data_IF_918062670880
#
_entry.id   IF_918062670880
#
_cell.length_a   1.000
_cell.length_b   1.000
_cell.length_c   1.000
_cell.angle_alpha   90.00
_cell.angle_beta   90.00
_cell.angle_gamma   90.00
#
_symmetry.space_group_name_H-M   'P 1'
#
loop_
_entity.id
_entity.type
_entity.pdbx_description
1 polymer ?
#
# COMPACT_ATOMS: atom_id res chain seq x y z
N UNK A 1 18.40 -24.00 -20.05
CA UNK A 1 17.32 -24.14 -20.48
C UNK A 1 16.29 -24.00 -19.33
N UNK A 2 16.33 -24.59 -18.26
CA UNK A 2 15.29 -24.60 -17.57
C UNK A 2 14.60 -23.19 -16.88
N UNK A 3 15.49 -22.47 -16.46
CA UNK A 3 15.33 -21.04 -16.48
C UNK A 3 14.36 -20.51 -17.08
N UNK A 4 14.56 -20.72 -18.76
CA UNK A 4 13.84 -19.94 -19.32
C UNK A 4 12.41 -20.37 -19.51
N UNK A 5 12.49 -22.09 -19.64
CA UNK A 5 11.10 -22.77 -19.45
C UNK A 5 10.13 -21.54 -18.38
N UNK A 6 10.74 -21.60 -17.05
CA UNK A 6 10.30 -21.40 -15.81
C UNK A 6 9.22 -19.86 -15.71
N UNK A 7 10.31 -18.78 -16.60
CA UNK A 7 9.62 -17.70 -16.44
C UNK A 7 8.53 -17.77 -17.66
N UNK A 8 8.97 -18.15 -18.85
CA UNK A 8 7.49 -18.51 -19.64
C UNK A 8 6.33 -18.90 -19.04
N UNK A 9 6.52 -19.89 -18.28
CA UNK A 9 5.17 -20.54 -17.31
C UNK A 9 4.68 -19.56 -16.47
N UNK A 10 5.69 -18.58 -15.60
CA UNK A 10 5.16 -17.87 -14.55
C UNK A 10 4.39 -16.10 -15.43
N UNK A 11 4.89 -16.03 -16.53
CA UNK A 11 4.01 -14.55 -17.53
C UNK A 11 2.77 -15.39 -17.68
N UNK A 12 2.95 -16.74 -18.70
CA UNK A 12 1.51 -17.13 -18.73
C UNK A 12 0.54 -17.44 -17.49
N UNK A 13 1.16 -17.79 -16.51
CA UNK A 13 -0.20 -17.82 -15.22
C UNK A 13 -0.44 -15.98 -14.97
N UNK A 14 0.48 -15.51 -14.71
CA UNK A 14 0.14 -14.07 -14.56
C UNK A 14 -1.66 -13.24 -15.81
N UNK A 15 -0.88 -13.47 -17.46
CA UNK A 15 -1.75 -13.28 -18.15
C UNK A 15 -3.10 -13.98 -17.27
N UNK A 16 -3.13 -15.37 -17.11
CA UNK A 16 -4.50 -15.98 -17.09
C UNK A 16 -4.81 -15.34 -15.73
N UNK A 17 -4.16 -15.13 -14.70
CA UNK A 17 -4.76 -14.76 -13.67
C UNK A 17 -5.78 -12.97 -13.52
N UNK A 18 -4.49 -12.09 -14.49
CA UNK A 18 -5.03 -11.25 -15.11
C UNK A 18 -6.53 -11.29 -15.68
N UNK A 19 -6.41 -12.39 -16.73
CA UNK A 19 -8.07 -12.48 -17.50
C UNK A 19 -9.08 -12.80 -16.54
N UNK A 20 -8.95 -13.85 -15.72
CA UNK A 20 -9.70 -14.18 -14.74
C UNK A 20 -10.37 -13.00 -13.53
N UNK A 21 -9.59 -12.41 -13.14
CA UNK A 21 -9.31 -11.04 -12.32
C UNK A 21 -10.68 -10.06 -13.35
N UNK A 22 -10.35 -9.94 -14.80
CA UNK A 22 -11.21 -8.77 -15.07
C UNK A 22 -12.25 -9.52 -15.25
N UNK A 23 -12.68 -10.59 -15.78
CA UNK A 23 -13.88 -11.26 -15.56
C UNK A 23 -14.61 -11.16 -14.66
N UNK A 24 -13.96 -11.40 -13.53
CA UNK A 24 -14.83 -11.72 -11.68
C UNK A 24 -15.24 -10.57 -11.44
N UNK A 25 -14.57 -9.13 -11.31
CA UNK A 25 -15.00 -8.32 -10.90
C UNK A 25 -14.99 -6.97 -11.95
N UNK A 26 -15.75 -7.48 -13.75
CA UNK A 26 -15.96 -6.46 -14.13
C UNK A 26 -14.98 -5.33 -14.65
N UNK A 27 -13.49 -5.61 -14.69
CA UNK A 27 -12.60 -4.69 -14.52
C UNK A 27 -12.03 -4.38 -15.74
N UNK A 28 -11.76 -2.94 -16.47
CA UNK A 28 -11.54 -2.73 -17.77
C UNK A 28 -9.69 -2.60 -17.35
N UNK A 29 -9.50 -2.15 -16.71
CA UNK A 29 -7.68 -2.51 -15.73
C UNK A 29 -7.54 -3.45 -14.35
N UNK A 30 -6.46 -3.37 -14.97
CA UNK A 30 -5.34 -4.13 -13.64
C UNK A 30 -3.91 -3.11 -13.63
N UNK A 31 -3.68 -2.56 -12.87
CA UNK A 31 -2.20 -2.31 -12.43
C UNK A 31 -1.24 -2.85 -11.13
N UNK A 32 -0.68 -3.61 -11.88
CA UNK A 32 0.52 -4.30 -10.87
C UNK A 32 1.25 -4.05 -10.95
N UNK A 33 2.06 -3.97 -9.33
CA UNK A 33 3.24 -2.94 -8.74
C UNK A 33 4.74 -4.62 -9.05
N UNK A 34 5.35 -4.04 -9.75
CA UNK A 34 6.70 -5.17 -10.05
C UNK A 34 7.46 -4.89 -8.95
N UNK A 35 7.03 -4.50 -7.48
CA UNK A 35 8.29 -4.68 -6.41
C UNK A 35 7.52 -4.34 -5.12
N UNK A 36 7.23 -4.86 -4.10
CA UNK A 36 6.80 -4.53 -3.16
C UNK A 36 8.11 -4.00 -2.11
N UNK A 37 7.63 -3.48 -0.76
CA UNK A 37 8.58 -2.89 -0.03
C UNK A 37 9.55 -3.96 0.37
N UNK A 38 11.28 -3.51 0.24
CA UNK A 38 12.39 -4.71 1.08
C UNK A 38 11.76 -5.11 2.32
N UNK A 39 12.21 -6.72 2.21
CA UNK A 39 12.17 -7.21 3.61
C UNK A 39 10.35 -7.26 3.68
N UNK A 40 9.91 -7.25 2.55
CA UNK A 40 8.36 -7.86 3.06
C UNK A 40 8.41 -9.38 2.81
N UNK A 41 7.36 -9.94 4.29
CA UNK A 41 8.09 -11.45 4.19
C UNK A 41 6.62 -11.96 3.49
N UNK A 42 5.57 -11.16 3.11
CA UNK A 42 4.51 -11.22 2.20
C UNK A 42 5.01 -11.06 0.83
N UNK A 43 5.80 -10.84 -0.03
CA UNK A 43 6.08 -10.26 -1.49
C UNK A 43 5.35 -9.49 -2.01
N UNK A 44 5.01 -8.33 -0.90
CA UNK A 44 4.50 -7.21 -1.88
C UNK A 44 3.12 -6.57 -1.53
N UNK A 45 2.66 -6.62 -0.08
CA UNK A 45 1.14 -6.47 -0.10
C UNK A 45 0.82 -4.61 -0.81
N UNK A 46 0.21 -4.44 -1.62
CA UNK A 46 -0.16 -3.52 -2.60
C UNK A 46 -0.78 -2.38 -1.80
N UNK A 47 -1.31 -3.05 0.31
CA UNK A 47 -2.18 -2.47 1.27
C UNK A 47 -1.11 -1.20 1.84
N UNK A 48 -0.15 -1.97 1.91
CA UNK A 48 1.96 -0.90 2.26
C UNK A 48 2.06 -0.07 0.90
N UNK A 49 1.26 0.21 -0.06
CA UNK A 49 2.12 0.67 -0.96
C UNK A 49 1.29 2.22 -1.46
N UNK A 50 -0.32 1.24 -1.80
CA UNK A 50 -0.90 2.54 -2.40
C UNK A 50 -2.78 1.92 -1.53
N UNK A 51 -3.53 3.08 -1.43
CA UNK A 51 -4.78 3.10 -1.19
C UNK A 51 -5.71 4.13 -1.87
N UNK A 52 -7.03 3.45 -2.70
CA UNK A 52 -7.70 4.20 -3.02
C UNK A 52 -8.79 4.95 -1.80
N UNK A 53 -8.92 6.53 -1.83
CA UNK A 53 -9.36 6.89 -1.03
C UNK A 53 -10.45 7.86 -0.98
N UNK A 54 -11.20 7.94 -2.37
CA UNK A 54 -12.45 8.54 -3.25
C UNK A 54 -12.34 8.25 -4.72
N UNK A 55 -13.01 8.87 -5.18
CA UNK A 55 -13.06 8.77 -7.07
C UNK A 55 -11.96 9.49 -7.47
N UNK A 56 -10.99 8.93 -7.76
CA UNK A 56 -9.76 9.69 -8.39
C UNK A 56 -8.57 9.70 -7.26
N UNK A 57 -8.76 9.45 -6.53
CA UNK A 57 -7.98 10.00 -5.28
C UNK A 57 -7.14 8.98 -4.62
N UNK A 58 -5.38 9.00 -4.64
CA UNK A 58 -4.90 7.50 -4.01
C UNK A 58 -4.05 7.99 -3.10
N UNK A 59 -3.99 7.45 -1.67
CA UNK A 59 -2.36 7.71 -1.18
C UNK A 59 -1.52 6.58 -1.64
N UNK A 60 -0.56 7.03 -1.85
CA UNK A 60 0.78 6.33 -2.31
C UNK A 60 2.20 6.93 -1.33
N UNK A 61 2.65 5.39 -0.67
CA UNK A 61 4.03 5.22 0.28
C UNK A 61 5.07 5.87 -0.27
N UNK A 62 5.57 6.73 0.00
CA UNK A 62 6.69 7.75 -0.24
C UNK A 62 7.66 7.53 0.74
N UNK A 63 9.30 7.70 0.88
CA UNK A 63 10.07 7.90 1.73
C UNK A 63 11.62 8.60 1.36
N UNK A 64 11.84 8.59 2.49
CA UNK A 64 13.31 9.71 2.03
C UNK A 64 14.74 9.11 1.27
N UNK A 65 15.72 9.80 0.71
CA UNK A 65 16.32 9.04 -0.47
C UNK A 65 17.21 8.08 0.08
N UNK A 66 17.81 8.20 1.49
CA UNK A 66 18.58 7.37 2.15
C UNK A 66 17.88 6.27 2.39
N UNK A 67 16.58 5.72 1.96
CA UNK A 67 16.06 4.79 2.72
C UNK A 67 16.39 3.43 1.50
N UNK A 68 16.76 2.50 2.03
CA UNK A 68 16.45 1.05 0.94
C UNK A 68 15.16 1.32 -0.30
N UNK A 69 13.98 1.55 -0.02
CA UNK A 69 12.59 1.50 0.02
C UNK A 69 12.77 2.81 -1.24
N UNK A 70 13.81 3.56 -1.43
CA UNK A 70 13.71 4.77 -1.79
C UNK A 70 13.30 4.43 -3.69
N UNK A 71 14.43 3.53 -4.32
CA UNK A 71 14.13 3.67 -5.64
C UNK A 71 13.36 2.67 -5.69
N UNK A 72 12.70 1.82 -4.92
CA UNK A 72 11.80 1.14 -5.64
C UNK A 72 9.89 1.88 -5.30
N UNK A 73 9.90 2.92 -4.27
CA UNK A 73 8.90 3.70 -4.25
C UNK A 73 8.89 4.73 -5.71
N UNK A 74 9.62 5.51 -5.71
CA UNK A 74 9.96 6.17 -6.80
C UNK A 74 9.20 5.07 -8.22
N UNK A 75 10.02 4.54 -8.31
CA UNK A 75 9.74 3.98 -9.66
C UNK A 75 8.14 3.40 -9.56
N UNK A 76 7.73 2.75 -8.30
CA UNK A 76 6.53 2.40 -8.62
C UNK A 76 5.27 3.29 -8.76
N UNK A 77 5.87 4.53 -7.84
CA UNK A 77 5.16 5.77 -8.40
C UNK A 77 4.58 6.30 -9.61
N UNK A 78 6.53 6.26 -10.64
CA UNK A 78 6.46 6.93 -12.12
C UNK A 78 5.71 5.83 -12.71
N UNK A 79 5.45 4.54 -12.80
CA UNK A 79 5.11 3.71 -13.20
C UNK A 79 3.54 3.39 -12.91
N UNK A 80 3.01 3.87 -11.89
CA UNK A 80 1.49 3.94 -11.72
C UNK A 80 0.62 5.47 -12.39
N UNK A 81 1.57 6.55 -12.64
CA UNK A 81 1.67 8.00 -12.98
C UNK A 81 1.01 7.60 -14.72
N UNK A 82 2.22 6.68 -15.12
CA UNK A 82 2.63 6.19 -16.67
C UNK A 82 1.24 5.58 -17.22
N UNK A 83 0.60 4.65 -15.94
CA UNK A 83 -0.59 3.73 -16.10
C UNK A 83 -1.97 4.38 -16.38
N UNK A 84 -1.81 5.43 -15.97
CA UNK A 84 -3.05 6.53 -15.28
C UNK A 84 -3.03 7.33 -16.52
N UNK A 85 -2.06 8.00 -16.82
CA UNK A 85 -1.84 8.76 -18.38
C UNK A 85 -2.22 7.84 -19.49
N UNK A 86 -1.74 6.03 -19.80
CA UNK A 86 -1.88 5.67 -20.74
C UNK A 86 -3.09 5.42 -20.65
N UNK A 87 -3.90 5.03 -19.99
CA UNK A 87 -5.26 4.56 -19.67
C UNK A 87 -5.87 5.73 -19.77
N UNK A 88 -5.73 7.36 -20.05
CA UNK A 88 -6.64 8.09 -19.66
C UNK A 88 -7.79 8.43 -18.24
N UNK A 89 -7.16 7.79 -17.30
CA UNK A 89 -7.88 8.00 -16.18
C UNK A 89 -7.18 9.25 -15.43
N UNK A 90 -8.22 9.61 -14.93
CA UNK A 90 -8.08 10.97 -14.14
C UNK A 90 -7.28 10.11 -12.75
N UNK A 91 -6.86 11.28 -11.95
CA UNK A 91 -5.98 10.35 -11.09
C UNK A 91 -4.94 12.11 -9.97
N UNK A 92 -5.69 11.75 -8.56
CA UNK A 92 -4.74 13.06 -7.40
C UNK A 92 -4.28 11.96 -6.69
N UNK A 93 -2.74 11.70 -6.68
CA UNK A 93 -1.76 11.33 -5.93
C UNK A 93 -1.74 11.77 -4.62
N UNK A 94 -1.88 11.70 -3.96
CA UNK A 94 -1.33 11.90 -2.18
C UNK A 94 -0.44 11.23 -1.53
N UNK A 95 1.42 11.79 -1.31
CA UNK A 95 2.29 11.42 -1.46
C UNK A 95 1.79 10.96 0.57
N UNK A 96 2.23 9.43 1.58
CA UNK A 96 2.21 9.62 2.41
C UNK A 96 3.70 8.74 2.97
N UNK A 97 4.45 9.47 3.71
CA UNK A 97 5.57 9.20 4.31
C UNK A 97 5.85 7.34 4.95
N UNK A 98 6.70 6.82 4.79
CA UNK A 98 6.74 5.74 5.50
C UNK A 98 7.77 5.56 6.65
N UNK A 99 6.84 5.42 7.59
CA UNK A 99 7.89 5.58 9.18
C UNK A 99 9.07 5.59 8.65
N UNK A 100 9.91 5.99 10.20
CA UNK A 100 11.46 5.94 10.05
C UNK A 100 11.32 4.17 10.69
N UNK A 101 12.23 3.52 9.85
CA UNK A 101 12.81 2.19 9.92
C UNK A 101 12.78 1.38 11.51
N UNK A 102 12.36 0.65 12.16
CA UNK A 102 12.58 0.80 13.29
C UNK A 102 13.16 -1.23 12.75
N UNK A 103 13.95 -1.50 14.41
CA UNK A 103 13.45 -2.88 14.37
C UNK A 103 13.23 -3.75 15.79
N UNK A 104 13.04 -4.64 15.91
CA UNK A 104 12.42 -5.44 17.00
C UNK A 104 12.90 -6.93 16.64
N UNK A 105 13.59 -7.03 17.88
CA UNK A 105 14.44 -8.19 17.72
C UNK A 105 15.41 -8.68 17.07
N UNK A 106 16.27 -7.79 16.50
CA UNK A 106 17.02 -7.74 15.39
C UNK A 106 16.24 -7.91 13.90
N UNK A 107 15.10 -7.86 13.73
CA UNK A 107 14.18 -7.97 13.02
C UNK A 107 13.92 -6.90 12.06
N UNK A 108 14.03 -6.64 11.07
CA UNK A 108 13.51 -5.32 10.35
C UNK A 108 12.15 -5.47 9.75
N UNK A 109 11.11 -4.39 10.65
CA UNK A 109 9.64 -4.00 10.63
C UNK A 109 9.42 -3.44 9.43
N UNK A 110 8.40 -3.95 8.19
CA UNK A 110 8.12 -3.19 7.31
C UNK A 110 6.56 -2.49 8.35
N UNK A 111 7.27 -1.09 7.74
CA UNK A 111 5.70 -0.17 8.53
C UNK A 111 5.13 0.54 7.42
N UNK A 112 3.75 0.93 7.45
CA UNK A 112 3.22 1.62 6.16
C UNK A 112 2.03 2.27 6.58
N UNK A 113 1.64 3.26 6.97
CA UNK A 113 0.36 4.34 7.36
C UNK A 113 -0.48 4.07 6.90
N UNK A 114 -0.29 3.95 5.19
CA UNK A 114 -1.75 3.64 4.26
C UNK A 114 -2.12 2.30 4.55
N UNK A 115 -1.53 1.48 5.45
CA UNK A 115 -1.86 0.39 6.11
C UNK A 115 -3.39 0.15 7.12
N UNK A 116 -4.13 1.45 6.96
CA UNK A 116 -5.00 1.62 8.11
C UNK A 116 -6.75 1.58 8.16
N UNK A 117 -7.37 1.66 8.39
CA UNK A 117 -8.55 1.16 8.61
C UNK A 117 -9.99 2.15 8.40
N UNK A 118 -10.60 2.37 7.95
CA UNK A 118 -11.54 2.99 7.53
C UNK A 118 -12.81 2.37 7.89
N UNK A 119 -13.56 3.10 9.67
CA UNK A 119 -14.56 2.79 9.85
C UNK A 119 -15.73 3.81 9.91
N UNK A 120 -17.01 3.54 10.21
CA UNK A 120 -18.00 4.21 9.72
C UNK A 120 -17.72 6.26 10.16
N UNK A 121 -16.89 6.45 11.16
CA UNK A 121 -16.92 7.77 11.46
C UNK A 121 -15.30 8.24 11.85
N UNK A 122 -14.63 6.83 11.83
CA UNK A 122 -13.22 7.13 12.26
C UNK A 122 -12.53 6.38 11.29
N UNK A 123 -11.23 6.78 11.40
CA UNK A 123 -9.82 6.25 10.66
C UNK A 123 -9.38 5.73 11.82
N UNK A 124 -8.60 4.74 11.58
CA UNK A 124 -7.97 3.71 12.41
C UNK A 124 -6.74 4.04 11.68
N UNK A 125 -5.63 4.95 12.28
CA UNK A 125 -4.27 5.04 11.93
C UNK A 125 -3.12 4.60 12.55
N UNK A 126 -2.15 3.44 11.93
CA UNK A 126 -1.30 3.20 13.00
C UNK A 126 -0.40 4.18 13.33
N UNK A 127 0.40 3.90 14.47
CA UNK A 127 1.24 4.82 15.10
C UNK A 127 2.14 3.75 15.47
N UNK A 128 3.73 4.56 15.07
CA UNK A 128 4.91 4.06 15.13
C UNK A 128 5.73 4.63 16.23
N UNK A 129 5.52 5.51 17.07
CA UNK A 129 6.15 6.35 17.70
C UNK A 129 7.27 6.84 17.25
N UNK A 130 7.44 7.43 16.45
CA UNK A 130 8.35 8.16 15.08
C UNK A 130 7.75 9.50 14.87
N UNK A 131 8.64 10.32 14.45
CA UNK A 131 8.43 11.87 13.87
C UNK A 131 7.55 12.20 12.93
N UNK A 132 7.36 11.24 12.36
CA UNK A 132 6.22 11.01 10.84
C UNK A 132 5.00 10.99 11.28
N UNK A 133 4.15 10.55 12.73
CA UNK A 133 3.55 9.91 12.86
C UNK A 133 2.18 11.60 13.21
N UNK A 134 3.11 12.49 13.68
CA UNK A 134 2.20 14.13 13.53
C UNK A 134 2.12 14.53 12.34
N UNK A 135 3.05 14.67 11.37
CA UNK A 135 2.85 14.77 10.33
C UNK A 135 1.71 14.02 9.29
N UNK A 136 1.53 12.73 9.64
CA UNK A 136 0.37 12.20 8.90
C UNK A 136 -0.55 11.90 9.61
N UNK A 137 -0.59 12.19 10.91
CA UNK A 137 -1.57 12.42 11.35
C UNK A 137 -2.17 13.81 11.00
N UNK A 138 -1.81 14.82 10.64
CA UNK A 138 -2.60 16.17 10.10
C UNK A 138 -2.94 16.82 8.95
N UNK A 139 -2.10 15.59 8.26
CA UNK A 139 -2.65 14.39 6.70
C UNK A 139 -3.42 14.20 6.60
N UNK A 140 -3.85 13.21 7.35
CA UNK A 140 -5.26 12.64 7.15
C UNK A 140 -6.19 13.40 8.02
N UNK A 141 -6.10 14.42 8.73
CA UNK A 141 -7.20 14.86 9.90
C UNK A 141 -7.64 16.19 8.25
N UNK A 142 -6.68 16.67 7.42
CA UNK A 142 -7.29 17.48 6.41
C UNK A 142 -7.74 16.75 5.31
N UNK A 143 -7.69 15.53 4.78
CA UNK A 143 -7.83 14.98 3.87
C UNK A 143 -9.60 14.04 4.51
N UNK A 144 -9.40 14.08 6.00
CA UNK A 144 -11.14 13.39 5.93
C UNK A 144 -11.50 14.73 7.12
N UNK A 145 -11.91 15.63 7.37
CA UNK A 145 -12.42 16.36 8.07
C UNK A 145 -13.88 16.29 8.65
N UNK A 146 -14.27 14.91 8.57
CA UNK A 146 -15.20 15.15 8.54
C UNK A 146 -15.09 13.08 9.55
N UNK A 147 -13.97 12.55 9.54
CA UNK A 147 -14.02 11.74 10.56
C UNK A 147 -12.77 12.03 11.32
N UNK A 148 -13.10 11.32 12.54
CA UNK A 148 -12.47 11.21 13.60
C UNK A 148 -10.66 10.46 13.49
N UNK A 149 -9.47 10.91 13.55
CA UNK A 149 -8.81 10.03 13.04
C UNK A 149 -8.00 10.01 14.68
N UNK A 150 -8.21 7.93 14.46
CA UNK A 150 -7.47 7.41 15.74
C UNK A 150 -6.07 6.98 15.63
N UNK A 151 -5.21 6.99 16.21
CA UNK A 151 -3.67 6.59 15.84
C UNK A 151 -3.82 5.41 17.21
N UNK A 152 -3.94 4.36 16.71
CA UNK A 152 -3.26 3.28 17.19
C UNK A 152 -1.50 2.28 17.43
N UNK A 153 -0.82 2.44 18.54
CA UNK A 153 0.10 2.00 18.46
C UNK A 153 0.20 0.36 17.69
N UNK A 154 0.31 -0.10 17.22
CA UNK A 154 0.74 -1.50 16.22
C UNK A 154 1.53 -1.93 16.31
N UNK A 155 2.92 -2.10 16.87
CA UNK A 155 4.10 -2.49 16.61
C UNK A 155 4.14 -3.86 16.96
N UNK A 156 3.62 -4.16 17.63
CA UNK A 156 3.21 -5.86 18.25
C UNK A 156 2.61 -6.82 17.22
N UNK A 157 1.32 -6.08 15.86
CA UNK A 157 0.48 -6.23 15.21
C UNK A 157 1.70 -6.46 13.87
N UNK A 158 2.02 -5.50 14.16
CA UNK A 158 3.45 -5.32 13.02
C UNK A 158 4.65 -6.24 12.59
N UNK A 159 4.71 -6.71 14.02
CA UNK A 159 6.28 -8.34 13.92
C UNK A 159 5.30 -9.07 13.40
N UNK A 160 3.96 -9.47 13.24
CA UNK A 160 3.21 -10.51 12.70
C UNK A 160 3.31 -10.33 11.57
N UNK A 161 4.04 -9.15 10.39
CA UNK A 161 4.44 -8.83 8.90
C UNK A 161 3.17 -8.06 8.68
N UNK A 162 2.38 -7.55 8.91
CA UNK A 162 1.11 -6.72 8.45
C UNK A 162 0.47 -5.39 9.77
N UNK A 163 -0.45 -5.25 9.60
CA UNK A 163 -1.06 -3.75 10.81
C UNK A 163 -2.61 -3.81 10.34
N UNK A 164 -3.32 -2.69 10.62
CA UNK A 164 -4.53 -2.65 10.93
C UNK A 164 -5.11 -3.26 9.96
N UNK A 165 -5.29 -2.64 8.29
CA UNK A 165 -5.58 -3.04 7.22
C UNK A 165 -5.74 -5.02 7.29
N UNK A 166 -4.58 -5.66 7.23
CA UNK A 166 -3.79 -6.88 7.05
C UNK A 166 -4.85 -7.82 8.08
N UNK A 167 -5.41 -7.12 9.31
CA UNK A 167 -6.24 -7.99 10.12
C UNK A 167 -7.85 -7.51 10.40
N UNK A 168 -8.26 -6.88 9.32
CA UNK A 168 -9.62 -6.22 9.57
C UNK A 168 -9.99 -6.68 8.30
N UNK A 169 -11.57 -7.14 8.38
CA UNK A 169 -12.53 -7.26 7.00
C UNK A 169 -13.49 -6.73 7.02
N UNK A 170 -14.25 -5.70 5.66
CA UNK A 170 -15.52 -5.04 5.55
C UNK A 170 -16.34 -6.13 5.36
N UNK A 171 -17.20 -6.22 6.34
CA UNK A 171 -18.62 -7.06 6.04
C UNK A 171 -19.78 -6.41 5.51
N UNK A 172 -20.28 -6.20 4.24
CA UNK A 172 -21.56 -6.17 3.81
C UNK A 172 -22.26 -5.44 4.41
N UNK A 173 -22.92 -4.97 4.76
CA UNK A 173 -24.79 -5.00 5.08
C UNK A 173 -25.07 -5.60 3.93
N UNK A 174 -26.10 -6.69 4.74
CA UNK A 174 -27.17 -7.39 3.60
C UNK A 174 -28.52 -6.43 3.77
#
# INVERSE_FOLDING_TARGET
>A
EDLSRGLGDVYKRQEYIIKELKLLFDLNYIFLFENGLMEDDTDGHVDNLLCPIGENKYLIATTHKLDPNFQILEKNKADLIKFFKDTNQKFDLIEVPLPTRKKLDNKNIISSYINFYFSKNKIILPKFNVKEDNEVKLTFEKLFPNREIMMLETENINYGGGNIHCITMNVPKI
#
